data_IF_587007637498
#
_entry.id   IF_587007637498
#
_cell.length_a   1.000
_cell.length_b   1.000
_cell.length_c   1.000
_cell.angle_alpha   90.00
_cell.angle_beta   90.00
_cell.angle_gamma   90.00
#
_symmetry.space_group_name_H-M   'P 1'
#
loop_
_entity.id
_entity.type
_entity.pdbx_description
1 polymer ?
#
# COMPACT_ATOMS: atom_id res chain seq x y z
N UNK A 1 31.97 -43.62 15.33
CA UNK A 1 32.10 -41.79 16.05
C UNK A 1 32.61 -40.94 15.13
N UNK A 2 32.00 -39.82 14.19
CA UNK A 2 32.15 -39.11 13.29
C UNK A 2 31.68 -37.78 13.33
N UNK A 3 32.33 -36.75 13.96
CA UNK A 3 32.03 -35.75 14.17
C UNK A 3 31.25 -34.83 13.79
N UNK A 4 30.37 -33.85 14.17
CA UNK A 4 29.46 -33.08 14.12
C UNK A 4 29.87 -31.65 14.33
N UNK A 5 29.89 -31.26 12.53
CA UNK A 5 30.42 -30.25 11.69
C UNK A 5 29.53 -29.50 11.78
N UNK A 6 29.02 -28.75 12.96
CA UNK A 6 27.72 -27.69 13.46
C UNK A 6 28.60 -26.20 12.58
N UNK A 7 27.54 -25.94 11.47
CA UNK A 7 27.65 -25.30 11.04
C UNK A 7 26.99 -23.77 11.59
N UNK A 8 27.87 -22.65 10.92
CA UNK A 8 27.31 -21.29 11.87
C UNK A 8 26.26 -21.11 11.43
N UNK A 9 25.07 -21.29 12.00
CA UNK A 9 23.78 -20.27 11.67
C UNK A 9 24.12 -18.94 12.02
N UNK A 10 24.40 -18.20 10.59
CA UNK A 10 24.59 -17.10 10.43
C UNK A 10 22.90 -16.35 11.01
N UNK A 11 23.26 -15.76 12.50
CA UNK A 11 22.27 -14.83 13.27
C UNK A 11 22.11 -13.94 12.30
N UNK A 12 20.87 -13.60 11.14
CA UNK A 12 19.97 -12.87 10.88
C UNK A 12 18.83 -12.13 12.40
N UNK A 13 19.67 -11.37 13.03
CA UNK A 13 19.04 -10.55 13.80
C UNK A 13 17.72 -10.43 13.33
N UNK A 14 16.94 -11.08 14.71
CA UNK A 14 15.35 -10.85 14.42
C UNK A 14 15.81 -9.30 14.74
N UNK A 15 14.96 -8.27 13.89
CA UNK A 15 15.05 -6.86 13.97
C UNK A 15 13.39 -6.92 14.33
N UNK A 16 13.43 -6.29 15.47
CA UNK A 16 12.18 -5.74 16.29
C UNK A 16 11.11 -5.37 15.66
N UNK A 17 10.45 -5.93 15.29
CA UNK A 17 9.17 -5.70 14.14
C UNK A 17 8.43 -4.36 15.00
N UNK A 18 8.93 -3.65 15.22
CA UNK A 18 8.00 -1.70 15.90
C UNK A 18 6.62 -1.85 15.47
N UNK A 19 6.21 -2.79 16.16
CA UNK A 19 4.10 -2.44 15.53
C UNK A 19 3.32 -0.99 15.66
N UNK A 20 4.88 0.19 15.42
CA UNK A 20 4.74 1.22 15.19
C UNK A 20 3.80 1.15 13.55
N UNK A 21 2.51 1.39 13.68
CA UNK A 21 1.67 1.39 12.75
C UNK A 21 1.79 2.66 12.22
N UNK A 22 2.17 2.99 10.70
CA UNK A 22 2.65 4.29 10.07
C UNK A 22 1.88 5.22 10.41
N UNK A 23 2.01 6.43 11.31
CA UNK A 23 1.00 7.52 11.53
C UNK A 23 1.87 7.99 10.58
N UNK A 24 0.83 7.76 9.85
CA UNK A 24 0.88 8.75 8.10
C UNK A 24 -0.34 10.14 9.29
N UNK A 25 -0.13 11.12 9.64
CA UNK A 25 -0.94 12.26 9.41
C UNK A 25 -1.09 13.11 8.26
N UNK A 26 -2.14 12.82 8.22
CA UNK A 26 -2.91 13.71 7.04
C UNK A 26 -3.64 14.63 7.38
N UNK A 27 -2.89 15.83 6.98
CA UNK A 27 -3.68 16.91 7.26
C UNK A 27 -4.04 17.62 5.93
N UNK A 28 -5.17 17.38 5.59
CA UNK A 28 -6.22 17.96 4.78
C UNK A 28 -6.72 19.44 5.19
N UNK A 29 -6.07 20.13 4.57
CA UNK A 29 -6.95 21.71 5.16
C UNK A 29 -7.86 21.88 3.85
N UNK A 30 -8.45 21.84 3.60
CA UNK A 30 -10.01 22.23 3.28
C UNK A 30 -9.87 24.25 2.75
N UNK A 31 -9.48 24.35 2.18
CA UNK A 31 -9.11 26.30 2.24
C UNK A 31 -10.47 26.68 1.48
N UNK A 32 -11.49 27.24 2.43
CA UNK A 32 -12.65 27.87 2.48
C UNK A 32 -12.30 29.39 3.02
N UNK A 33 -12.67 30.21 1.53
CA UNK A 33 -12.25 31.45 1.38
C UNK A 33 -12.76 32.39 2.68
N UNK A 34 -11.63 33.29 2.42
CA UNK A 34 -11.30 33.93 3.46
C UNK A 34 -12.89 35.27 4.28
N UNK A 35 -12.90 35.23 5.10
CA UNK A 35 -13.61 36.43 6.05
C UNK A 35 -13.11 36.76 7.51
N UNK A 36 -12.64 38.36 7.51
CA UNK A 36 -11.53 38.50 8.33
C UNK A 36 -12.47 38.71 9.74
N UNK A 37 -11.74 37.91 10.81
CA UNK A 37 -11.80 38.26 12.38
C UNK A 37 -10.50 38.41 12.98
N UNK A 38 -10.09 39.07 13.81
CA UNK A 38 -9.80 39.09 14.83
C UNK A 38 -8.84 38.13 15.80
N UNK A 39 -7.66 37.64 15.54
CA UNK A 39 -6.78 37.02 16.13
C UNK A 39 -7.07 36.78 17.95
N UNK A 40 -7.85 35.89 18.33
CA UNK A 40 -8.11 35.40 19.70
C UNK A 40 -7.14 34.32 19.64
N UNK A 41 -5.98 34.43 20.22
CA UNK A 41 -4.70 33.44 21.05
C UNK A 41 -5.64 32.38 22.01
N UNK A 42 -6.28 31.77 21.77
CA UNK A 42 -6.62 30.42 22.74
C UNK A 42 -5.82 29.57 22.44
N UNK A 43 -4.93 29.01 24.09
CA UNK A 43 -4.15 28.03 24.30
C UNK A 43 -5.00 26.82 23.72
N UNK A 44 -4.43 26.17 23.03
CA UNK A 44 -4.90 24.73 22.83
C UNK A 44 -4.42 23.82 24.08
N UNK A 45 -5.01 23.59 24.76
CA UNK A 45 -4.97 22.51 26.03
C UNK A 45 -4.70 21.20 24.90
N UNK A 46 -3.52 20.94 24.74
CA UNK A 46 -3.62 19.39 24.20
C UNK A 46 -4.65 18.44 25.01
N UNK A 47 -5.66 18.41 24.06
CA UNK A 47 -6.37 16.88 24.80
C UNK A 47 -5.50 15.45 24.41
N UNK A 48 -4.81 15.10 25.30
CA UNK A 48 -4.22 13.33 25.26
C UNK A 48 -5.45 12.66 24.82
N UNK A 49 -5.55 12.24 23.33
CA UNK A 49 -5.86 10.97 22.73
C UNK A 49 -5.92 9.97 23.41
N UNK A 50 -6.85 9.37 24.30
CA UNK A 50 -6.31 7.80 24.58
C UNK A 50 -7.34 7.24 24.10
N UNK A 51 -6.79 6.25 23.05
CA UNK A 51 -6.86 5.55 21.82
C UNK A 51 -7.59 4.10 23.15
N UNK A 52 -9.30 3.57 22.78
CA UNK A 52 -9.48 2.49 23.53
C UNK A 52 -9.77 1.61 22.71
N UNK A 53 -9.21 -0.13 22.93
CA UNK A 53 -9.86 -1.12 22.39
C UNK A 53 -11.78 -0.96 22.39
N UNK A 54 -11.88 -0.69 21.20
CA UNK A 54 -13.73 -0.94 21.35
C UNK A 54 -14.06 -1.74 20.19
N UNK A 55 -15.23 -2.49 20.42
CA UNK A 55 -15.69 -3.12 18.94
C UNK A 55 -16.62 -2.10 18.27
N UNK A 56 -15.49 -2.05 17.22
CA UNK A 56 -16.57 -1.33 16.08
C UNK A 56 -18.17 -1.39 15.96
N UNK A 57 -18.64 -0.75 16.60
CA UNK A 57 -19.71 -0.73 15.77
C UNK A 57 -19.89 -0.04 14.11
N UNK A 58 -20.13 -0.88 13.64
CA UNK A 58 -20.68 -0.41 12.33
C UNK A 58 -22.17 -0.22 12.15
N UNK A 59 -22.43 1.29 11.90
CA UNK A 59 -23.62 1.25 11.43
C UNK A 59 -24.22 0.20 10.35
N UNK A 60 -25.85 0.13 10.30
CA UNK A 60 -25.98 -0.45 9.43
C UNK A 60 -25.51 -0.66 8.28
N UNK A 61 -24.97 -1.44 7.04
CA UNK A 61 -24.86 -1.07 5.98
C UNK A 61 -25.84 -0.63 5.04
N UNK A 62 -26.15 1.14 4.89
CA UNK A 62 -27.21 1.43 4.33
C UNK A 62 -27.25 0.77 3.25
N UNK A 63 -28.47 0.15 2.84
CA UNK A 63 -28.82 -1.23 1.48
C UNK A 63 -27.89 0.05 0.56
N UNK A 64 -27.46 -0.46 -0.43
CA UNK A 64 -26.09 -0.12 -0.99
C UNK A 64 -26.51 1.22 -1.83
N UNK A 65 -26.37 2.12 -1.79
CA UNK A 65 -26.89 3.52 -2.32
C UNK A 65 -27.12 3.14 -3.98
N UNK A 66 -27.99 3.89 -4.73
CA UNK A 66 -27.98 3.28 -5.70
C UNK A 66 -26.93 4.14 -6.64
N UNK A 67 -26.54 5.15 -6.01
CA UNK A 67 -25.42 5.37 -6.52
C UNK A 67 -24.19 5.10 -6.65
N UNK A 68 -23.46 3.97 -6.10
CA UNK A 68 -22.42 2.46 -5.91
C UNK A 68 -22.51 1.73 -7.07
N UNK A 69 -23.96 1.61 -7.16
CA UNK A 69 -24.57 0.44 -7.72
C UNK A 69 -24.23 1.27 -9.73
N UNK A 70 -25.12 2.62 -9.83
CA UNK A 70 -24.87 3.23 -10.80
C UNK A 70 -22.93 3.72 -11.10
N UNK A 71 -22.75 4.13 -10.00
CA UNK A 71 -21.27 3.78 -10.67
C UNK A 71 -20.34 2.62 -11.25
N UNK A 72 -20.40 1.63 -10.72
CA UNK A 72 -20.26 0.11 -11.25
C UNK A 72 -20.96 -0.37 -12.30
N UNK A 73 -22.17 -0.03 -12.74
CA UNK A 73 -22.49 -0.12 -14.09
C UNK A 73 -21.88 0.92 -15.16
N UNK A 74 -21.62 2.37 -14.82
CA UNK A 74 -21.26 3.42 -15.65
C UNK A 74 -19.83 2.30 -15.73
N UNK A 75 -18.87 2.11 -14.89
CA UNK A 75 -17.41 1.67 -15.32
C UNK A 75 -17.01 0.54 -16.28
N UNK A 76 -18.14 -0.37 -15.82
CA UNK A 76 -18.33 -1.59 -16.59
C UNK A 76 -18.68 -1.10 -17.90
N UNK A 77 -19.58 -0.19 -17.82
CA UNK A 77 -19.85 0.01 -19.70
C UNK A 77 -18.51 0.55 -20.35
N UNK A 78 -17.77 1.98 -19.44
CA UNK A 78 -16.66 2.55 -19.52
C UNK A 78 -15.62 1.44 -20.26
N UNK A 79 -15.59 0.32 -19.70
CA UNK A 79 -13.93 -0.83 -19.76
C UNK A 79 -14.91 -2.03 -20.99
N UNK A 80 -15.86 -1.71 -21.76
CA UNK A 80 -16.82 -2.87 -22.09
C UNK A 80 -15.74 -3.15 -23.18
N UNK A 81 -15.28 -4.19 -24.06
CA UNK A 81 -14.33 -3.78 -25.36
C UNK A 81 -13.13 -3.22 -25.06
N UNK A 82 -12.48 -2.96 -24.01
CA UNK A 82 -11.04 -2.71 -23.83
C UNK A 82 -10.36 -4.10 -23.90
N UNK A 83 -9.14 -3.91 -24.07
CA UNK A 83 -7.88 -5.00 -23.45
C UNK A 83 -7.65 -4.84 -22.35
N UNK A 84 -7.51 -6.08 -21.36
CA UNK A 84 -7.19 -6.23 -20.59
C UNK A 84 -6.07 -5.43 -19.79
N UNK A 85 -5.24 -5.23 -20.65
CA UNK A 85 -3.80 -4.26 -20.44
C UNK A 85 -4.45 -2.89 -20.64
N UNK A 86 -5.27 -2.21 -21.43
CA UNK A 86 -6.18 -1.17 -21.48
C UNK A 86 -6.48 -1.28 -20.33
N UNK A 87 -7.91 -1.51 -19.86
CA UNK A 87 -8.38 -1.98 -18.39
C UNK A 87 -7.51 -1.34 -17.28
N UNK A 88 -6.19 -2.59 -16.93
CA UNK A 88 -5.61 -1.81 -15.89
C UNK A 88 -4.94 -0.44 -16.06
N UNK A 89 -4.66 -0.02 -17.55
CA UNK A 89 -3.68 1.06 -17.41
C UNK A 89 -5.05 2.47 -17.31
N UNK A 90 -6.23 2.23 -17.74
CA UNK A 90 -7.68 3.36 -16.95
C UNK A 90 -7.55 2.63 -15.71
N UNK A 91 -7.33 2.11 -14.90
CA UNK A 91 -7.30 1.90 -13.10
C UNK A 91 -6.66 2.25 -12.54
N UNK A 92 -5.34 2.17 -13.11
CA UNK A 92 -4.06 2.35 -12.74
C UNK A 92 -3.20 3.45 -13.55
N UNK A 93 -4.21 4.56 -13.70
CA UNK A 93 -3.49 5.37 -14.74
C UNK A 93 -2.19 6.55 -14.30
N UNK A 94 -1.21 7.19 -15.52
CA UNK A 94 -0.43 7.58 -15.10
C UNK A 94 0.10 8.95 -13.83
N UNK A 95 -1.16 9.42 -13.62
CA UNK A 95 -1.21 9.93 -12.48
C UNK A 95 -0.97 9.20 -11.17
N UNK A 96 -1.58 8.12 -10.65
CA UNK A 96 -1.63 7.47 -9.65
C UNK A 96 -0.40 7.01 -9.46
N UNK A 97 0.42 6.14 -11.28
CA UNK A 97 1.61 5.52 -10.62
C UNK A 97 2.82 6.96 -10.43
N UNK A 98 2.34 8.01 -10.76
CA UNK A 98 3.61 9.06 -10.98
C UNK A 98 3.63 9.27 -9.42
N UNK A 99 2.25 9.37 -8.76
CA UNK A 99 2.01 9.76 -7.01
C UNK A 99 2.50 8.50 -6.43
N UNK A 100 2.37 7.34 -6.50
CA UNK A 100 2.67 6.34 -6.09
C UNK A 100 4.75 6.68 -6.34
N UNK A 101 4.86 6.60 -7.01
CA UNK A 101 6.36 6.51 -7.57
C UNK A 101 6.90 7.84 -6.62
N UNK A 102 6.57 8.89 -6.85
CA UNK A 102 7.37 10.04 -5.69
C UNK A 102 6.90 9.89 -4.18
N UNK A 103 6.28 9.25 -3.99
CA UNK A 103 6.02 9.21 -2.28
C UNK A 103 7.19 7.53 -2.14
N UNK A 104 6.71 6.67 -2.89
CA UNK A 104 8.06 6.12 -2.73
C UNK A 104 9.50 6.10 -2.35
N UNK A 105 10.23 6.90 -3.40
CA UNK A 105 10.79 7.68 -3.37
C UNK A 105 11.16 8.28 -2.87
N UNK A 106 10.20 9.43 -2.24
CA UNK A 106 10.20 10.23 -1.16
C UNK A 106 10.57 9.25 -0.16
N UNK A 107 10.09 8.49 0.30
CA UNK A 107 9.84 7.77 1.50
C UNK A 107 11.45 7.03 2.07
N UNK A 108 12.12 6.35 0.86
CA UNK A 108 13.33 5.59 0.68
C UNK A 108 14.63 6.90 0.95
N UNK A 109 14.47 7.92 0.43
CA UNK A 109 15.26 9.13 0.48
C UNK A 109 15.39 9.74 1.88
N UNK A 110 13.72 10.00 2.56
CA UNK A 110 14.02 11.16 3.34
C UNK A 110 13.85 10.19 4.95
N UNK A 111 13.07 9.04 4.56
CA UNK A 111 13.02 8.15 5.79
C UNK A 111 13.71 6.83 6.00
N UNK A 112 14.32 6.59 4.74
CA UNK A 112 15.58 5.59 4.96
C UNK A 112 16.72 5.80 4.72
N UNK A 113 16.77 7.08 4.34
CA UNK A 113 17.80 7.67 4.39
C UNK A 113 18.89 7.20 3.23
N UNK A 114 18.33 6.43 2.32
CA UNK A 114 19.06 5.77 1.17
C UNK A 114 18.72 7.06 -0.13
N UNK A 115 19.47 7.75 -0.41
CA UNK A 115 19.51 9.01 -1.05
C UNK A 115 19.88 8.11 -2.71
N UNK A 116 20.37 7.14 -2.90
CA UNK A 116 20.76 6.83 -3.73
C UNK A 116 19.26 5.62 -4.51
N UNK A 117 18.13 5.91 -3.60
CA UNK A 117 17.29 5.03 -4.19
C UNK A 117 16.48 5.98 -5.49
N UNK A 118 15.98 4.61 -6.35
CA UNK A 118 15.41 5.84 -7.83
C UNK A 118 14.17 4.35 -8.22
N UNK A 119 13.05 5.03 -8.57
CA UNK A 119 12.01 3.93 -9.24
C UNK A 119 11.46 4.50 -10.43
N UNK A 120 11.80 3.89 -11.69
CA UNK A 120 11.15 4.17 -12.91
C UNK A 120 9.32 3.63 -12.89
N UNK A 121 8.91 4.12 -13.47
CA UNK A 121 7.81 4.00 -13.60
C UNK A 121 7.44 2.69 -14.26
N UNK A 122 8.23 2.05 -14.70
CA UNK A 122 8.30 0.51 -15.57
C UNK A 122 8.48 -0.42 -14.38
N UNK A 123 9.29 -0.19 -13.55
CA UNK A 123 9.81 -0.73 -12.63
C UNK A 123 8.55 -1.04 -11.80
N UNK A 124 8.16 0.02 -11.30
CA UNK A 124 6.71 -0.18 -10.30
C UNK A 124 5.60 -0.97 -11.45
N UNK A 125 5.37 -0.25 -12.36
CA UNK A 125 4.76 -1.12 -13.22
C UNK A 125 4.64 -2.82 -13.29
N UNK A 126 6.14 -3.48 -13.76
CA UNK A 126 6.92 -4.99 -12.92
C UNK A 126 6.33 -5.11 -11.85
N UNK A 127 6.48 -3.91 -10.58
CA UNK A 127 6.08 -4.27 -9.18
C UNK A 127 4.63 -4.97 -8.96
N UNK A 128 3.77 -4.12 -9.71
CA UNK A 128 2.48 -4.22 -9.29
C UNK A 128 1.67 -5.46 -10.44
N UNK A 129 2.21 -5.72 -11.23
CA UNK A 129 2.35 -6.89 -12.17
C UNK A 129 3.06 -8.36 -11.38
N UNK A 130 4.32 -8.23 -10.52
CA UNK A 130 4.22 -9.41 -9.47
C UNK A 130 3.03 -9.46 -8.47
N UNK A 131 2.85 -8.17 -7.58
CA UNK A 131 1.95 -8.46 -7.13
C UNK A 131 0.23 -9.28 -7.49
N UNK A 132 0.15 -8.53 -8.57
CA UNK A 132 -1.20 -9.69 -9.18
C UNK A 132 -0.67 -11.00 -9.59
N UNK A 133 0.15 -11.19 -9.99
CA UNK A 133 0.54 -12.71 -9.98
C UNK A 133 0.54 -13.40 -9.11
N UNK A 134 1.21 -13.17 -7.98
CA UNK A 134 1.12 -13.41 -6.68
C UNK A 134 -0.52 -13.64 -5.80
N UNK A 135 -1.42 -13.12 -6.93
CA UNK A 135 -2.85 -12.99 -5.80
C UNK A 135 -3.42 -14.31 -6.71
N UNK A 136 -2.66 -14.70 -8.19
CA UNK A 136 -3.48 -15.32 -8.28
C UNK A 136 -3.44 -17.14 -8.60
N UNK A 137 -1.00 -17.56 -7.91
CA UNK A 137 -1.45 -18.46 -7.17
C UNK A 137 -0.92 -18.11 -6.27
N UNK A 138 -1.50 -18.77 -4.95
CA UNK A 138 -1.17 -18.74 -3.56
C UNK A 138 0.03 -19.95 -2.98
N UNK A 139 1.04 -18.80 -1.96
CA UNK A 139 1.90 -19.94 -1.67
C UNK A 139 1.89 -19.61 -0.28
N UNK A 140 2.07 -20.71 0.35
CA UNK A 140 1.75 -20.61 2.10
C UNK A 140 2.65 -19.54 2.86
N UNK A 141 4.12 -19.41 1.94
CA UNK A 141 5.20 -18.24 2.54
C UNK A 141 5.63 -17.25 1.44
N UNK A 142 5.49 -15.97 1.35
CA UNK A 142 6.01 -14.95 0.69
C UNK A 142 7.33 -15.88 0.05
N UNK A 143 7.99 -16.27 0.84
CA UNK A 143 9.27 -16.44 0.50
C UNK A 143 9.27 -18.06 -0.94
N UNK A 144 8.50 -18.39 -0.93
CA UNK A 144 8.32 -19.20 -2.04
C UNK A 144 7.91 -18.73 -3.17
N UNK A 145 7.48 -17.42 -3.36
CA UNK A 145 7.40 -16.90 -4.58
C UNK A 145 8.39 -16.06 -5.43
N UNK A 146 9.77 -16.73 -4.47
CA UNK A 146 11.38 -16.16 -5.04
C UNK A 146 11.52 -17.74 -5.28
N UNK A 147 11.27 -18.78 -4.69
CA UNK A 147 11.92 -19.91 -4.83
C UNK A 147 12.19 -20.67 -6.26
N UNK A 148 12.81 -21.28 -6.49
CA UNK A 148 13.28 -21.86 -8.00
C UNK A 148 12.97 -23.65 -7.79
N UNK A 149 12.84 -24.11 -6.60
CA UNK A 149 12.28 -25.42 -6.51
C UNK A 149 11.56 -25.66 -7.28
N UNK A 150 11.70 -26.81 -7.67
CA UNK A 150 10.46 -27.81 -8.88
C UNK A 150 8.97 -27.42 -8.40
N UNK A 151 9.04 -27.86 -6.96
CA UNK A 151 7.19 -28.27 -6.31
C UNK A 151 6.31 -26.91 -6.03
N UNK A 152 7.29 -25.85 -6.45
CA UNK A 152 6.92 -24.48 -6.24
C UNK A 152 6.56 -23.34 -7.43
N UNK A 153 8.06 -23.94 -8.42
CA UNK A 153 8.20 -23.18 -9.50
C UNK A 153 6.84 -23.23 -10.57
N UNK A 154 6.30 -22.24 -11.15
CA UNK A 154 5.42 -21.85 -11.73
C UNK A 154 6.02 -21.70 -12.96
N UNK A 155 6.30 -22.13 -14.41
CA UNK A 155 6.51 -21.45 -15.57
C UNK A 155 5.64 -20.33 -16.45
N UNK A 156 6.93 -19.18 -16.16
CA UNK A 156 6.25 -17.88 -16.82
C UNK A 156 6.46 -18.65 -18.61
N UNK A 157 4.81 -17.98 -18.97
CA UNK A 157 4.30 -18.48 -20.68
C UNK A 157 5.94 -17.59 -21.55
#
# INVERSE_FOLDING_TARGET
MTDIEEGHYDDMGVLPVSDAACQLEFSCTIDNVAENHPTQTTSRTSKTVTWRMCEPVYSEIQPESNTAKQCLESLITELEGKSVVEIFENLLCDEILEYIMHETVTYAKHYKNDLNFNLTINELKVFIGILFFSSYHHLPQSKLYWCIDEDVHIPFF
#
